data_IF_158473208751
#
_entry.id   IF_158473208751
#
_cell.length_a   1.000
_cell.length_b   1.000
_cell.length_c   1.000
_cell.angle_alpha   90.00
_cell.angle_beta   90.00
_cell.angle_gamma   90.00
#
_symmetry.space_group_name_H-M   'P 1'
#
loop_
_entity.id
_entity.type
_entity.pdbx_description
1 polymer ?
#
# COMPACT_ATOMS: atom_id res chain seq x y z
N UNK A 1 2.52 -26.58 2.62
CA UNK A 1 2.07 -25.71 3.16
C UNK A 1 0.78 -25.57 4.05
N UNK A 2 -0.58 -25.39 3.59
CA UNK A 2 -1.48 -26.00 4.33
C UNK A 2 -1.26 -26.74 5.69
N UNK A 3 -1.29 -27.84 5.08
CA UNK A 3 -0.45 -29.14 5.91
C UNK A 3 0.33 -29.00 7.17
N UNK A 4 1.42 -28.06 6.63
CA UNK A 4 2.45 -27.69 8.14
C UNK A 4 1.81 -26.91 8.92
N UNK A 5 0.58 -25.84 8.61
CA UNK A 5 0.23 -24.72 8.97
C UNK A 5 -0.90 -25.88 10.28
N UNK A 6 -1.59 -26.94 9.52
CA UNK A 6 -2.88 -27.38 10.54
C UNK A 6 -1.99 -27.90 11.50
N UNK A 7 -0.75 -28.43 11.36
CA UNK A 7 0.01 -29.91 12.18
C UNK A 7 0.78 -28.48 13.23
N UNK A 8 0.97 -27.57 13.32
CA UNK A 8 1.66 -26.61 13.59
C UNK A 8 0.32 -25.77 14.99
N UNK A 9 -0.34 -25.39 14.26
CA UNK A 9 -1.83 -24.73 14.70
C UNK A 9 -3.44 -25.05 14.42
N UNK A 10 -4.15 -25.34 15.17
CA UNK A 10 -5.37 -25.63 15.78
C UNK A 10 -6.24 -24.54 14.79
N UNK A 11 -6.63 -24.87 13.47
CA UNK A 11 -7.36 -23.90 12.91
C UNK A 11 -8.39 -24.35 11.93
N UNK A 12 -9.57 -23.88 12.05
CA UNK A 12 -10.72 -24.08 11.37
C UNK A 12 -10.19 -24.15 9.64
N UNK A 13 -11.12 -24.96 8.94
CA UNK A 13 -11.02 -25.23 7.73
C UNK A 13 -11.21 -23.58 6.37
N UNK A 14 -12.57 -22.86 6.91
CA UNK A 14 -13.00 -22.08 6.88
C UNK A 14 -12.18 -20.82 7.23
N UNK A 15 -11.10 -20.89 7.67
CA UNK A 15 -9.98 -19.60 7.83
C UNK A 15 -8.89 -19.71 6.85
N UNK A 16 -8.72 -20.96 5.61
CA UNK A 16 -7.74 -21.28 5.28
C UNK A 16 -7.49 -20.00 4.30
N UNK A 17 -8.35 -19.44 3.94
CA UNK A 17 -8.33 -17.92 2.69
C UNK A 17 -7.39 -16.98 3.35
N UNK A 18 -7.93 -16.52 4.29
CA UNK A 18 -7.44 -15.56 5.48
C UNK A 18 -5.93 -15.84 6.28
N UNK A 19 -5.66 -16.92 6.30
CA UNK A 19 -4.35 -17.53 6.58
C UNK A 19 -3.58 -17.54 5.73
N UNK A 20 -3.76 -17.50 4.44
CA UNK A 20 -2.93 -17.69 3.15
C UNK A 20 -2.65 -16.32 2.80
N UNK A 21 -3.84 -15.51 2.72
CA UNK A 21 -3.81 -13.70 2.81
C UNK A 21 -2.88 -13.02 4.12
N UNK A 22 -2.77 -13.60 4.89
CA UNK A 22 -1.73 -13.38 6.08
C UNK A 22 0.06 -13.51 5.76
N UNK A 23 -0.12 -14.84 5.72
CA UNK A 23 1.14 -15.67 5.14
C UNK A 23 1.63 -14.61 3.99
N UNK A 24 1.02 -13.98 2.92
CA UNK A 24 1.64 -13.65 1.66
C UNK A 24 1.66 -12.04 2.16
N UNK A 25 0.91 -11.79 2.97
CA UNK A 25 1.22 -10.83 3.64
C UNK A 25 2.70 -9.93 4.42
N UNK A 26 2.60 -11.18 5.40
CA UNK A 26 3.72 -11.25 6.09
C UNK A 26 5.06 -11.73 5.15
N UNK A 27 5.06 -12.35 4.09
CA UNK A 27 5.90 -12.55 2.91
C UNK A 27 6.60 -11.30 2.36
N UNK A 28 5.55 -10.25 1.63
CA UNK A 28 5.61 -9.13 1.07
C UNK A 28 6.40 -8.08 2.66
N UNK A 29 5.93 -8.47 3.33
CA UNK A 29 6.96 -7.32 4.43
C UNK A 29 7.89 -8.34 4.51
N UNK A 30 8.51 -9.18 4.83
CA UNK A 30 9.70 -9.39 4.18
C UNK A 30 10.89 -9.40 3.98
N UNK A 31 9.87 -9.58 2.41
CA UNK A 31 11.05 -9.54 1.49
C UNK A 31 11.13 -8.08 1.18
N UNK A 32 10.53 -6.61 1.92
CA UNK A 32 10.86 -5.64 2.00
C UNK A 32 11.59 -4.69 2.93
N UNK A 33 11.82 -6.02 3.96
CA UNK A 33 12.83 -5.43 5.19
C UNK A 33 14.08 -5.84 4.42
N UNK A 34 14.11 -7.49 4.33
CA UNK A 34 15.35 -7.79 3.46
C UNK A 34 16.38 -6.83 2.59
N UNK A 35 15.25 -6.44 1.87
CA UNK A 35 15.78 -5.73 0.61
C UNK A 35 16.51 -4.19 1.55
N UNK A 36 16.03 -4.12 1.92
CA UNK A 36 16.26 -2.63 2.65
C UNK A 36 17.49 -2.61 3.73
N UNK A 37 17.48 -3.58 4.72
CA UNK A 37 18.25 -3.99 5.69
C UNK A 37 19.88 -4.39 4.64
N UNK A 38 19.31 -5.43 4.01
CA UNK A 38 20.74 -6.35 3.29
C UNK A 38 21.40 -5.38 2.01
N UNK A 39 20.06 -5.26 1.56
CA UNK A 39 20.90 -4.91 0.30
C UNK A 39 20.58 -3.42 -0.17
N UNK A 40 20.08 -2.39 0.41
CA UNK A 40 20.52 -0.83 -0.25
C UNK A 40 21.31 -0.56 1.21
N UNK A 41 21.23 -1.30 2.35
CA UNK A 41 22.66 -0.94 3.64
C UNK A 41 23.84 -0.91 3.48
N UNK A 42 24.14 -1.69 2.29
CA UNK A 42 25.63 -1.87 2.09
C UNK A 42 25.76 -1.71 0.45
N UNK A 43 26.90 -0.91 -0.27
CA UNK A 43 27.01 -0.73 -1.56
C UNK A 43 27.74 -1.61 -2.29
N UNK A 44 28.47 -2.79 -1.82
CA UNK A 44 28.92 -3.78 -2.95
C UNK A 44 28.04 -5.32 -2.61
N UNK A 45 28.30 -6.18 -3.22
CA UNK A 45 27.85 -7.34 -3.36
C UNK A 45 28.56 -8.09 -1.87
N UNK A 46 30.30 -8.32 -1.88
CA UNK A 46 30.66 -8.78 -1.04
C UNK A 46 30.38 -8.29 0.39
N UNK A 47 30.10 -7.00 0.88
CA UNK A 47 29.59 -6.37 2.04
C UNK A 47 28.03 -7.42 2.03
N UNK A 48 27.19 -7.47 1.31
CA UNK A 48 26.03 -7.76 1.53
C UNK A 48 26.04 -9.65 1.76
N UNK A 49 26.82 -10.15 1.60
CA UNK A 49 27.41 -11.52 1.48
C UNK A 49 27.37 -11.84 2.46
N UNK A 50 28.80 -11.13 3.20
CA UNK A 50 29.32 -10.82 4.29
C UNK A 50 28.33 -10.89 5.70
N UNK A 51 27.08 -9.70 5.26
CA UNK A 51 26.64 -9.22 6.14
C UNK A 51 24.91 -10.15 6.07
N UNK A 52 24.64 -11.69 5.12
CA UNK A 52 23.57 -11.82 4.58
C UNK A 52 23.06 -12.45 6.17
N UNK A 53 21.51 -12.51 5.77
CA UNK A 53 20.89 -12.75 7.63
C UNK A 53 20.74 -14.54 7.39
N UNK A 54 21.02 -14.63 9.11
CA UNK A 54 20.55 -16.01 9.27
C UNK A 54 20.18 -17.44 8.88
N UNK A 55 18.82 -16.60 8.54
CA UNK A 55 17.31 -17.29 7.76
C UNK A 55 17.72 -17.86 6.56
N UNK A 56 18.32 -16.81 6.02
CA UNK A 56 18.07 -16.76 4.61
C UNK A 56 19.61 -18.02 3.66
N UNK A 57 18.81 -18.91 3.02
CA UNK A 57 20.79 -20.05 2.74
C UNK A 57 21.71 -18.92 1.76
N UNK A 58 22.78 -19.57 1.43
CA UNK A 58 23.68 -18.53 1.01
C UNK A 58 23.34 -18.53 -0.76
N UNK A 59 22.99 -20.08 -0.83
CA UNK A 59 22.63 -20.23 -2.73
C UNK A 59 21.04 -18.60 -2.45
N UNK A 60 20.21 -19.11 -2.41
CA UNK A 60 19.33 -17.97 -2.37
C UNK A 60 19.37 -16.54 -2.37
N UNK A 61 20.50 -16.33 -1.06
CA UNK A 61 20.69 -15.09 -1.03
C UNK A 61 21.55 -14.49 -2.54
N UNK A 62 22.29 -15.40 -2.98
CA UNK A 62 22.87 -15.00 -4.07
C UNK A 62 22.20 -14.73 -5.17
N UNK A 63 21.17 -15.98 -5.05
CA UNK A 63 20.09 -15.27 -6.41
C UNK A 63 19.24 -14.10 -6.47
N UNK A 64 18.78 -13.86 -4.91
CA UNK A 64 18.57 -12.58 -5.04
C UNK A 64 19.41 -11.05 -5.00
N UNK A 65 20.74 -11.33 -5.18
CA UNK A 65 21.46 -10.49 -5.26
C UNK A 65 21.03 -9.82 -6.82
N UNK A 66 21.85 -11.57 -7.64
CA UNK A 66 21.58 -11.26 -9.13
C UNK A 66 20.44 -10.83 -9.07
N UNK A 67 19.06 -11.38 -9.07
CA UNK A 67 17.73 -10.64 -9.59
C UNK A 67 17.74 -8.92 -9.13
N UNK A 68 18.21 -8.42 -8.15
CA UNK A 68 18.09 -7.27 -7.94
C UNK A 68 18.93 -6.57 -8.39
N UNK A 69 20.02 -6.57 -8.91
CA UNK A 69 21.15 -6.22 -9.73
C UNK A 69 20.59 -6.02 -10.79
N UNK A 70 20.26 -7.08 -11.85
CA UNK A 70 19.37 -6.75 -12.83
C UNK A 70 18.93 -5.75 -13.63
N UNK A 71 19.10 -5.96 -14.53
CA UNK A 71 18.64 -4.18 -15.17
C UNK A 71 16.83 -4.15 -15.20
N UNK A 72 16.23 -5.45 -15.85
CA UNK A 72 14.49 -5.57 -15.44
C UNK A 72 14.03 -5.35 -14.51
N UNK A 73 14.75 -5.60 -13.53
CA UNK A 73 14.30 -5.33 -12.38
C UNK A 73 14.85 -3.87 -11.91
N UNK A 74 15.89 -3.28 -12.19
CA UNK A 74 16.19 -2.12 -11.68
C UNK A 74 15.12 -1.42 -12.77
N UNK A 75 14.58 -1.24 -13.79
CA UNK A 75 14.00 -0.74 -14.87
C UNK A 75 12.59 -0.80 -14.30
N UNK A 76 11.91 -1.82 -13.94
CA UNK A 76 10.29 -2.03 -13.16
C UNK A 76 10.80 -0.91 -11.69
N UNK A 77 11.85 -1.34 -11.05
CA UNK A 77 12.07 0.01 -10.12
C UNK A 77 11.89 1.22 -10.09
N UNK A 78 12.29 1.30 -10.84
CA UNK A 78 12.46 2.94 -11.11
C UNK A 78 11.10 3.37 -11.91
N UNK A 79 10.52 2.64 -12.40
CA UNK A 79 9.22 3.10 -13.07
C UNK A 79 8.18 3.06 -12.03
N UNK A 80 7.98 2.49 -11.22
CA UNK A 80 7.34 2.19 -10.26
C UNK A 80 7.33 3.09 -9.18
N UNK A 81 8.49 3.88 -8.38
CA UNK A 81 8.67 4.78 -7.75
C UNK A 81 8.27 6.31 -8.55
N UNK A 82 8.49 6.29 -10.27
CA UNK A 82 8.28 7.45 -10.36
C UNK A 82 6.53 7.52 -10.82
N UNK A 83 6.10 6.11 -11.11
CA UNK A 83 4.69 6.08 -10.57
C UNK A 83 3.68 6.94 -9.70
N UNK A 84 4.59 5.75 -8.34
CA UNK A 84 3.79 6.56 -7.26
C UNK A 84 4.46 7.84 -6.74
N UNK A 85 5.25 8.34 -7.17
CA UNK A 85 5.40 9.98 -7.17
C UNK A 85 4.47 11.04 -7.82
N UNK A 86 3.87 10.45 -8.93
CA UNK A 86 2.97 10.83 -9.70
C UNK A 86 1.34 10.95 -8.97
N UNK A 87 1.25 10.07 -7.85
CA UNK A 87 0.17 10.26 -6.72
C UNK A 87 -0.04 11.34 -6.33
N UNK A 88 -0.68 12.67 -6.66
CA UNK A 88 -0.92 13.87 -6.60
C UNK A 88 -1.74 14.12 -5.18
N UNK A 89 -2.89 13.35 -5.23
CA UNK A 89 -4.07 13.61 -3.81
C UNK A 89 -4.64 12.23 -3.01
N UNK A 90 -3.39 11.65 -2.36
CA UNK A 90 -3.93 10.70 -1.73
C UNK A 90 -5.23 10.71 -0.64
N UNK A 91 -5.76 9.86 -0.34
CA UNK A 91 -6.65 9.92 0.46
C UNK A 91 -6.54 9.85 1.96
N UNK A 92 -7.01 10.64 3.31
CA UNK A 92 -6.75 11.20 4.26
C UNK A 92 -7.80 10.72 5.73
N UNK A 93 -9.11 9.27 4.76
CA UNK A 93 -9.72 8.61 5.39
C UNK A 93 -8.48 7.74 6.97
N UNK A 94 -7.43 7.24 6.62
CA UNK A 94 -6.50 6.58 7.43
C UNK A 94 -7.53 5.04 7.28
N UNK A 95 -7.95 4.72 8.53
CA UNK A 95 -8.39 3.33 8.85
C UNK A 95 -9.51 2.84 8.63
N UNK A 96 -10.27 4.23 8.34
CA UNK A 96 -11.37 4.38 8.56
C UNK A 96 -11.94 3.61 6.47
N UNK A 97 -12.70 2.38 6.43
CA UNK A 97 -13.12 1.54 4.98
C UNK A 97 -14.03 2.72 4.34
N UNK A 98 -13.71 2.64 3.10
CA UNK A 98 -14.49 3.38 2.16
C UNK A 98 -15.96 3.19 2.14
N UNK A 99 -16.67 2.03 2.53
CA UNK A 99 -17.87 1.47 2.73
C UNK A 99 -18.58 2.41 4.22
N UNK A 100 -17.72 2.24 4.95
CA UNK A 100 -18.51 2.88 6.44
C UNK A 100 -18.75 4.55 5.78
N UNK A 101 -17.37 5.31 5.24
CA UNK A 101 -17.50 6.35 4.88
C UNK A 101 -19.00 6.67 4.15
N UNK A 102 -19.34 5.95 3.00
CA UNK A 102 -20.05 5.82 2.13
C UNK A 102 -21.92 5.43 2.77
N UNK A 103 -21.87 4.93 3.57
CA UNK A 103 -22.89 4.37 4.34
C UNK A 103 -23.41 5.73 5.20
N UNK A 104 -22.32 6.64 6.31
CA UNK A 104 -22.49 7.96 6.71
C UNK A 104 -22.60 8.81 6.18
N UNK A 105 -22.28 8.85 4.90
CA UNK A 105 -22.88 10.01 3.63
C UNK A 105 -24.17 9.56 3.67
N UNK A 106 -24.88 8.09 3.23
CA UNK A 106 -25.84 8.26 2.57
C UNK A 106 -26.90 8.14 3.40
N UNK A 107 -26.53 8.21 4.78
CA UNK A 107 -27.68 8.72 5.83
C UNK A 107 -27.69 9.81 6.53
N UNK A 108 -26.63 11.15 5.72
CA UNK A 108 -26.80 12.33 5.81
C UNK A 108 -27.38 13.03 4.94
N UNK A 109 -27.40 12.03 3.72
CA UNK A 109 -28.42 12.70 2.30
C UNK A 109 -29.46 12.39 2.09
N UNK A 110 -29.80 10.64 2.42
CA UNK A 110 -31.27 10.59 2.93
C UNK A 110 -32.31 11.87 3.80
N UNK A 111 -31.73 12.09 4.37
CA UNK A 111 -32.28 13.78 4.77
C UNK A 111 -32.60 14.60 4.14
N UNK A 112 -32.05 14.84 2.82
CA UNK A 112 -32.11 15.94 1.97
C UNK A 112 -32.25 15.46 0.56
N UNK A 113 -32.73 14.20 -0.05
CA UNK A 113 -33.48 13.16 -0.90
C UNK A 113 -32.34 13.59 -2.31
N UNK A 114 -31.22 13.99 -1.81
CA UNK A 114 -30.07 13.96 -2.96
C UNK A 114 -29.52 12.78 -3.31
N UNK A 115 -28.75 12.65 -4.48
CA UNK A 115 -28.13 11.15 -4.89
C UNK A 115 -26.38 11.69 -4.40
N UNK A 116 -26.16 10.71 -3.39
CA UNK A 116 -24.30 10.60 -3.43
C UNK A 116 -23.84 10.94 -4.35
N UNK A 117 -22.81 11.63 -4.77
CA UNK A 117 -22.23 12.04 -5.61
C UNK A 117 -20.66 11.44 -5.39
N UNK A 118 -20.07 11.17 -6.74
CA UNK A 118 -18.64 10.73 -6.06
C UNK A 118 -17.55 12.24 -5.90
N UNK A 119 -18.04 13.02 -6.29
CA UNK A 119 -17.54 14.49 -5.93
C UNK A 119 -17.63 14.13 -4.18
N UNK A 120 -18.93 13.80 -3.95
CA UNK A 120 -19.10 13.74 -2.22
C UNK A 120 -18.23 12.85 -1.60
N UNK A 121 -17.56 11.67 -1.80
CA UNK A 121 -16.94 11.09 -1.57
C UNK A 121 -15.72 11.50 -1.92
N UNK A 122 -15.27 11.82 -2.89
CA UNK A 122 -13.71 12.51 -2.97
C UNK A 122 -13.46 12.96 -2.21
N UNK A 123 -14.17 14.37 -1.90
CA UNK A 123 -14.32 15.78 -0.79
C UNK A 123 -13.75 15.28 0.74
N UNK A 124 -14.81 14.19 1.20
CA UNK A 124 -14.82 13.34 2.51
C UNK A 124 -13.80 12.68 2.76
N UNK A 125 -13.02 11.66 1.69
CA UNK A 125 -12.40 10.96 1.77
C UNK A 125 -10.88 11.57 2.02
N UNK A 126 -10.89 12.94 1.47
CA UNK A 126 -9.80 13.83 1.47
C UNK A 126 -9.61 15.15 2.75
N UNK A 127 -10.64 15.38 3.39
CA UNK A 127 -10.83 16.08 4.20
C UNK A 127 -9.94 15.91 5.54
N UNK A 128 -8.93 16.77 6.00
CA UNK A 128 -8.23 16.92 6.37
C UNK A 128 -8.87 17.61 8.09
N UNK A 129 -8.46 16.76 9.17
CA UNK A 129 -8.73 17.04 10.12
C UNK A 129 -7.96 18.35 11.02
N UNK A 130 -8.41 19.17 11.63
CA UNK A 130 -8.28 20.36 11.98
C UNK A 130 -7.09 19.46 13.59
N UNK A 131 -5.46 20.83 13.14
CA UNK A 131 -4.98 20.32 14.31
C UNK A 131 -3.56 19.20 13.90
N UNK A 132 -3.91 18.49 12.79
CA UNK A 132 -3.19 17.47 12.44
C UNK A 132 -1.84 18.20 11.15
N UNK A 133 -0.75 18.18 11.48
CA UNK A 133 0.28 18.25 10.20
C UNK A 133 0.28 17.16 9.17
N UNK A 134 0.37 17.55 7.94
CA UNK A 134 0.35 16.88 7.13
C UNK A 134 1.66 17.21 6.27
N UNK A 135 2.35 16.39 5.49
CA UNK A 135 3.62 16.33 4.64
C UNK A 135 3.30 17.29 3.49
N UNK A 136 2.12 16.61 3.13
CA UNK A 136 1.62 16.91 1.28
C UNK A 136 0.93 18.22 1.60
N UNK A 137 1.34 18.97 0.07
CA UNK A 137 0.37 20.27 0.14
C UNK A 137 -1.26 19.74 0.06
N UNK A 138 -2.09 20.45 0.10
CA UNK A 138 -3.43 20.38 0.08
C UNK A 138 -3.96 20.93 -2.16
N UNK A 139 -2.65 21.95 -2.16
CA UNK A 139 -3.30 22.40 -3.48
C UNK A 139 -3.80 21.68 -4.77
N UNK A 140 -3.54 20.61 -4.47
CA UNK A 140 -3.60 19.42 -5.77
C UNK A 140 -5.12 18.80 -5.63
N UNK A 141 -5.16 18.88 -4.18
CA UNK A 141 -6.90 17.98 -4.08
C UNK A 141 -7.64 18.97 -4.49
N UNK A 142 -7.38 20.47 -4.31
CA UNK A 142 -7.93 21.73 -4.38
C UNK A 142 -8.60 21.83 -6.16
N UNK A 143 -7.42 21.94 -6.28
CA UNK A 143 -7.55 21.93 -8.07
C UNK A 143 -8.08 20.72 -8.72
N UNK A 144 -8.42 19.83 -8.16
CA UNK A 144 -9.11 18.17 -8.35
C UNK A 144 -10.86 18.75 -8.39
N UNK A 145 -10.74 19.65 -7.54
CA UNK A 145 -12.30 19.95 -6.62
C UNK A 145 -12.67 20.67 -7.40
N UNK A 146 -11.94 21.80 -7.72
CA UNK A 146 -12.65 22.41 -8.77
C UNK A 146 -13.31 22.03 -10.25
N UNK A 147 -12.15 20.87 -10.60
CA UNK A 147 -12.28 20.55 -12.43
C UNK A 147 -13.30 19.30 -11.92
N UNK A 148 -13.61 18.66 -10.80
CA UNK A 148 -14.84 17.97 -10.91
C UNK A 148 -16.18 18.41 -10.61
N UNK A 149 -16.33 19.97 -10.29
CA UNK A 149 -16.99 20.78 -9.94
C UNK A 149 -17.56 21.32 -11.64
N UNK A 150 -16.60 21.74 -12.04
CA UNK A 150 -16.56 22.16 -14.04
C UNK A 150 -17.38 20.72 -14.77
N UNK A 151 -16.73 19.67 -14.17
CA UNK A 151 -17.56 18.17 -15.38
C UNK A 151 -19.09 18.34 -14.92
N UNK A 152 -19.50 18.26 -13.60
CA UNK A 152 -20.78 18.56 -13.31
C UNK A 152 -21.66 19.27 -13.35
N UNK A 153 -21.16 20.37 -13.75
CA UNK A 153 -21.72 21.84 -14.35
C UNK A 153 -21.99 21.71 -15.81
N UNK A 154 -21.29 20.78 -16.73
CA UNK A 154 -21.72 20.62 -18.29
C UNK A 154 -22.80 19.38 -18.22
#
# INVERSE_FOLDING_TARGET
MWKYIKEKYDIPDEAKQWVFELVCSAWRKYKSQLKTNHFKAYENDELRMENRPVDVPESHFKDLLKYWNSDPHKKMSKTNTENRNRLKCPHTAGRTPFSLIREEKKKEISDTSDTLSSKDIFVTTRKRKLGRIYKSSYDNTISKIAEMERIQST
#
